data_IF_194488445008
#
_entry.id   IF_194488445008
#
_cell.length_a   1.000
_cell.length_b   1.000
_cell.length_c   1.000
_cell.angle_alpha   90.00
_cell.angle_beta   90.00
_cell.angle_gamma   90.00
#
_symmetry.space_group_name_H-M   'P 1'
#
loop_
_entity.id
_entity.type
_entity.pdbx_description
1 polymer ?
#
# COMPACT_ATOMS: atom_id res chain seq x y z
N UNK A 1 -31.38 46.48 9.72
CA UNK A 1 -30.06 46.34 9.74
C UNK A 1 -29.54 45.62 10.90
N UNK A 2 -28.59 44.43 11.07
CA UNK A 2 -28.25 43.76 12.90
C UNK A 2 -27.85 44.51 13.10
N UNK A 3 -27.58 44.58 14.70
CA UNK A 3 -26.91 45.48 15.66
C UNK A 3 -25.61 44.97 15.39
N UNK A 4 -24.46 45.53 15.62
CA UNK A 4 -23.34 44.98 15.40
C UNK A 4 -22.49 43.72 16.43
N UNK A 5 -23.18 43.86 17.97
CA UNK A 5 -23.40 42.71 18.58
C UNK A 5 -24.07 41.45 18.58
N UNK A 6 -25.01 41.13 17.39
CA UNK A 6 -26.23 40.31 17.07
C UNK A 6 -25.08 39.93 16.38
N UNK A 7 -24.64 40.40 15.17
CA UNK A 7 -23.54 40.01 14.37
C UNK A 7 -22.66 39.09 14.58
N UNK A 8 -21.94 39.51 15.01
CA UNK A 8 -21.04 38.62 16.49
C UNK A 8 -20.96 37.24 17.16
N UNK A 9 -22.80 37.57 17.71
CA UNK A 9 -23.02 36.60 18.35
C UNK A 9 -23.33 35.13 17.29
N UNK A 10 -24.05 35.62 16.52
CA UNK A 10 -24.38 34.61 15.01
C UNK A 10 -22.99 34.12 14.62
N UNK A 11 -22.13 34.99 14.17
CA UNK A 11 -20.70 34.08 13.66
C UNK A 11 -20.62 33.44 14.91
N UNK A 12 -20.21 33.78 16.23
CA UNK A 12 -19.86 32.73 17.06
C UNK A 12 -20.50 31.85 17.42
N UNK A 13 -22.39 31.21 17.41
CA UNK A 13 -23.22 30.45 16.80
C UNK A 13 -22.98 29.63 15.70
N UNK A 14 -22.27 30.08 14.86
CA UNK A 14 -22.11 29.50 13.72
C UNK A 14 -20.98 29.00 13.78
N UNK A 15 -19.83 28.71 13.80
CA UNK A 15 -18.07 28.44 14.21
C UNK A 15 -18.31 27.30 15.06
N UNK A 16 -19.22 27.40 16.18
CA UNK A 16 -19.33 25.99 17.30
C UNK A 16 -20.19 25.34 16.76
N UNK A 17 -20.76 25.54 15.64
CA UNK A 17 -22.34 24.45 15.10
C UNK A 17 -20.66 23.94 13.90
N UNK A 18 -20.29 24.47 13.33
CA UNK A 18 -19.31 23.76 12.59
C UNK A 18 -18.49 22.97 13.48
N UNK A 19 -17.97 23.67 15.08
CA UNK A 19 -17.03 22.20 15.56
C UNK A 19 -17.72 20.90 15.58
N UNK A 20 -18.94 20.93 16.21
CA UNK A 20 -19.49 20.13 16.09
C UNK A 20 -19.92 19.05 15.20
N UNK A 21 -19.67 19.65 14.03
CA UNK A 21 -20.44 18.97 12.56
C UNK A 21 -18.65 17.89 12.62
N UNK A 22 -17.95 18.82 12.81
CA UNK A 22 -16.65 17.99 12.25
C UNK A 22 -16.34 17.03 13.71
N UNK A 23 -16.92 17.13 14.94
CA UNK A 23 -16.55 15.86 15.59
C UNK A 23 -17.21 14.82 15.46
N UNK A 24 -18.28 15.30 14.37
CA UNK A 24 -19.20 13.66 14.06
C UNK A 24 -18.91 13.53 13.03
N UNK A 25 -18.08 14.07 12.20
CA UNK A 25 -17.06 13.78 10.67
C UNK A 25 -16.19 13.00 10.84
N UNK A 26 -15.56 13.42 12.53
CA UNK A 26 -14.02 12.73 12.58
C UNK A 26 -14.25 11.59 12.95
N UNK A 27 -15.72 10.87 13.60
CA UNK A 27 -15.66 10.13 14.43
C UNK A 27 -16.39 8.70 13.64
N UNK A 28 -16.58 9.39 11.89
CA UNK A 28 -17.39 8.69 10.87
C UNK A 28 -15.90 8.33 10.51
N UNK A 29 -14.88 8.78 10.48
CA UNK A 29 -13.80 8.76 9.59
C UNK A 29 -12.63 7.65 10.12
N UNK A 30 -12.50 8.00 11.69
CA UNK A 30 -11.68 7.06 12.39
C UNK A 30 -12.06 5.85 12.27
N UNK A 31 -13.13 4.94 11.75
CA UNK A 31 -13.15 3.45 11.68
C UNK A 31 -12.69 3.55 9.99
N UNK A 32 -13.10 4.18 9.47
CA UNK A 32 -11.96 3.84 8.07
C UNK A 32 -10.61 4.03 7.67
N UNK A 33 -9.94 4.91 8.71
CA UNK A 33 -8.27 4.80 9.41
C UNK A 33 -7.99 3.21 9.83
N UNK A 34 -8.83 3.06 10.62
CA UNK A 34 -8.53 1.57 11.70
C UNK A 34 -8.93 0.51 10.53
N UNK A 35 -9.78 0.59 9.59
CA UNK A 35 -9.83 -1.08 9.14
C UNK A 35 -8.69 -0.64 7.60
N UNK A 36 -8.30 0.42 7.33
CA UNK A 36 -6.97 0.73 6.13
C UNK A 36 -6.18 0.29 6.82
N UNK A 37 -5.48 0.85 7.64
CA UNK A 37 -4.54 -0.06 8.87
C UNK A 37 -4.66 -0.97 8.58
N UNK A 38 -5.42 -1.86 9.39
CA UNK A 38 -5.76 -3.31 9.29
C UNK A 38 -5.21 -3.47 7.90
N UNK A 39 -5.60 -3.68 7.09
CA UNK A 39 -5.30 -3.99 5.87
C UNK A 39 -3.63 -4.05 5.34
N UNK A 40 -3.58 -2.62 5.69
CA UNK A 40 -1.87 -2.83 5.19
C UNK A 40 -0.78 -3.16 6.43
N UNK A 41 -1.56 -3.31 7.74
CA UNK A 41 -0.61 -3.88 8.63
C UNK A 41 -0.67 -5.22 8.88
N UNK A 42 -2.06 -5.96 8.50
CA UNK A 42 -1.99 -7.74 8.88
C UNK A 42 -2.57 -7.99 7.58
N UNK A 43 -2.90 -8.05 6.43
CA UNK A 43 -3.74 -8.70 5.21
C UNK A 43 -2.87 -8.49 4.51
N UNK A 44 -1.67 -7.45 4.24
CA UNK A 44 -0.43 -7.72 2.94
C UNK A 44 0.36 -8.24 3.88
N UNK A 45 1.07 -7.97 4.66
CA UNK A 45 1.76 -8.53 5.87
C UNK A 45 1.58 -10.69 5.50
N UNK A 46 0.25 -10.83 6.13
CA UNK A 46 0.41 -12.53 5.74
C UNK A 46 0.49 -13.26 4.23
N UNK A 47 -0.37 -12.71 3.45
CA UNK A 47 0.21 -12.58 1.57
C UNK A 47 1.59 -12.42 1.63
N UNK A 48 1.79 -11.57 1.71
CA UNK A 48 4.11 -11.57 1.85
C UNK A 48 4.21 -13.11 2.52
N UNK A 49 4.12 -13.17 4.26
CA UNK A 49 4.32 -13.92 4.24
C UNK A 49 4.16 -15.70 3.70
N UNK A 50 2.92 -16.02 3.05
CA UNK A 50 2.72 -17.24 1.96
C UNK A 50 3.62 -16.88 0.92
N UNK A 51 3.90 -16.19 0.19
CA UNK A 51 4.80 -15.74 -1.17
C UNK A 51 5.97 -16.34 -0.61
N UNK A 52 6.54 -15.67 0.46
CA UNK A 52 7.69 -16.01 0.80
C UNK A 52 7.94 -17.82 1.09
N UNK A 53 7.45 -18.47 1.79
CA UNK A 53 7.36 -19.69 1.88
C UNK A 53 6.98 -20.45 0.74
N UNK A 54 6.31 -20.12 -0.66
CA UNK A 54 6.56 -20.28 -1.82
C UNK A 54 7.45 -20.22 -2.47
N UNK A 55 8.73 -19.26 -2.06
CA UNK A 55 9.54 -19.03 -3.19
C UNK A 55 10.31 -19.89 -2.39
N UNK A 56 10.64 -20.14 -1.01
CA UNK A 56 11.66 -20.99 -0.47
C UNK A 56 11.62 -22.74 -1.23
N UNK A 57 9.96 -23.45 -1.54
CA UNK A 57 9.73 -24.40 -1.96
C UNK A 57 9.80 -24.23 -3.35
N UNK A 58 9.85 -22.82 -4.13
CA UNK A 58 10.31 -22.83 -5.32
C UNK A 58 11.49 -23.06 -5.45
N UNK A 59 12.33 -22.24 -4.73
CA UNK A 59 13.88 -22.77 -4.87
C UNK A 59 14.89 -24.32 -4.33
N UNK A 60 13.75 -24.75 -3.71
CA UNK A 60 14.01 -26.23 -3.21
C UNK A 60 13.84 -26.90 -4.63
N UNK A 61 12.43 -27.11 -5.61
CA UNK A 61 12.34 -27.76 -6.35
C UNK A 61 13.16 -26.93 -7.62
N UNK A 62 13.22 -26.02 -8.09
CA UNK A 62 14.60 -25.59 -9.01
C UNK A 62 16.01 -26.12 -8.48
N UNK A 63 16.44 -25.82 -7.23
CA UNK A 63 17.83 -26.70 -7.35
C UNK A 63 18.00 -28.01 -7.30
N UNK A 64 16.73 -28.98 -7.58
CA UNK A 64 16.72 -30.39 -7.90
C UNK A 64 16.77 -30.50 -9.07
N UNK A 65 15.80 -29.64 -9.73
CA UNK A 65 16.19 -29.51 -11.53
C UNK A 65 17.18 -29.40 -11.85
N UNK A 66 17.57 -28.58 -11.49
CA UNK A 66 19.30 -28.05 -12.22
C UNK A 66 20.22 -29.41 -11.74
N UNK A 67 20.05 -29.73 -10.56
CA UNK A 67 21.07 -30.99 -10.11
C UNK A 67 21.04 -32.10 -10.95
N UNK A 68 19.88 -32.51 -11.37
CA UNK A 68 19.55 -33.68 -12.15
C UNK A 68 20.00 -33.28 -13.03
N UNK A 69 19.74 -31.83 -14.25
CA UNK A 69 20.19 -31.30 -15.50
C UNK A 69 21.87 -31.56 -15.32
N UNK A 70 22.16 -30.83 -14.00
CA UNK A 70 23.77 -30.88 -14.57
C UNK A 70 24.03 -32.50 -14.24
N UNK A 71 23.75 -33.32 -13.57
CA UNK A 71 23.98 -35.06 -13.68
C UNK A 71 23.62 -36.06 -15.07
N UNK A 72 22.94 -34.89 -15.91
CA UNK A 72 22.28 -35.40 -17.03
C UNK A 72 23.62 -34.89 -18.10
N UNK A 73 23.68 -33.55 -18.24
CA UNK A 73 25.03 -33.44 -19.27
C UNK A 73 25.91 -33.56 -18.59
N UNK A 74 26.71 -34.13 -17.61
CA UNK A 74 27.87 -34.88 -17.27
C UNK A 74 28.31 -36.64 -18.07
N UNK A 75 26.81 -36.88 -17.49
CA UNK A 75 26.42 -38.79 -18.47
C UNK A 75 26.52 -38.12 -20.35
N UNK A 76 26.39 -37.23 -20.45
CA UNK A 76 26.37 -36.76 -21.70
C UNK A 76 27.74 -36.57 -22.33
N UNK A 77 28.46 -35.87 -21.59
CA UNK A 77 29.52 -35.77 -21.63
C UNK A 77 30.82 -36.77 -21.70
N UNK A 78 30.81 -37.82 -21.05
CA UNK A 78 31.40 -39.18 -20.47
C UNK A 78 30.96 -39.88 -21.84
N UNK A 79 29.45 -39.52 -22.63
CA UNK A 79 29.32 -40.76 -23.36
C UNK A 79 29.61 -40.32 -24.88
N UNK A 80 30.11 -38.38 -24.56
CA UNK A 80 31.11 -38.62 -26.23
C UNK A 80 32.36 -38.87 -26.45
N UNK A 81 32.93 -38.75 -25.04
CA UNK A 81 34.51 -39.26 -25.02
C UNK A 81 34.63 -40.77 -25.01
N UNK A 82 33.36 -41.33 -24.77
CA UNK A 82 32.96 -43.21 -25.00
C UNK A 82 33.68 -43.47 -23.42
N UNK A 83 33.89 -42.69 -22.74
CA UNK A 83 34.50 -43.41 -21.47
C UNK A 83 33.74 -43.55 -20.42
N UNK A 84 33.67 -44.86 -19.80
CA UNK A 84 32.55 -45.35 -18.83
C UNK A 84 32.32 -44.01 -17.25
N UNK A 85 31.64 -44.12 -16.91
CA UNK A 85 30.82 -42.55 -15.48
C UNK A 85 30.94 -43.81 -14.65
N UNK A 86 32.49 -43.60 -13.58
CA UNK A 86 32.18 -44.51 -12.34
C UNK A 86 30.73 -44.47 -11.30
N UNK A 87 30.07 -43.31 -11.18
CA UNK A 87 29.07 -43.52 -10.57
C UNK A 87 27.68 -44.38 -11.03
N UNK A 88 27.82 -44.58 -12.42
CA UNK A 88 27.16 -45.48 -12.88
C UNK A 88 27.54 -46.90 -13.07
N UNK A 89 28.62 -47.25 -12.89
CA UNK A 89 29.23 -48.63 -11.91
C UNK A 89 29.10 -48.65 -11.19
N UNK A 90 29.09 -48.28 -10.13
CA UNK A 90 28.35 -48.44 -8.55
C UNK A 90 27.07 -48.26 -8.52
N UNK A 91 26.16 -48.31 -9.53
CA UNK A 91 24.61 -48.39 -9.38
C UNK A 91 23.86 -46.78 -9.38
N UNK A 92 24.35 -45.98 -9.25
CA UNK A 92 24.35 -44.48 -9.94
C UNK A 92 22.66 -44.53 -8.62
N UNK A 93 23.13 -44.54 -7.29
CA UNK A 93 22.53 -44.10 -6.41
C UNK A 93 21.44 -43.06 -6.07
N UNK A 94 23.09 -41.78 -6.60
CA UNK A 94 22.72 -40.54 -5.85
C UNK A 94 21.64 -39.67 -6.93
N UNK A 95 21.72 -40.42 -8.22
CA UNK A 95 20.93 -39.88 -9.12
C UNK A 95 19.26 -40.06 -8.94
N UNK A 96 19.00 -41.28 -9.03
CA UNK A 96 18.01 -42.33 -7.75
C UNK A 96 17.61 -41.29 -6.83
N UNK A 97 18.76 -40.79 -6.02
CA UNK A 97 17.68 -40.13 -4.84
C UNK A 97 17.33 -38.84 -5.01
N UNK A 98 18.23 -38.14 -6.22
CA UNK A 98 18.01 -36.88 -6.46
C UNK A 98 16.04 -36.69 -7.35
N UNK A 99 16.40 -37.84 -7.85
CA UNK A 99 14.84 -38.08 -9.02
C UNK A 99 13.73 -38.06 -7.73
N UNK A 100 14.01 -39.16 -6.63
CA UNK A 100 12.70 -38.94 -5.86
C UNK A 100 12.68 -37.48 -4.84
N UNK A 101 13.92 -36.84 -4.62
CA UNK A 101 13.98 -35.37 -3.89
C UNK A 101 13.00 -34.68 -4.59
N UNK A 102 13.35 -34.93 -5.99
CA UNK A 102 12.39 -33.65 -7.26
C UNK A 102 11.37 -33.97 -7.30
N UNK A 103 11.20 -35.08 -7.01
CA UNK A 103 9.31 -35.41 -7.12
C UNK A 103 8.68 -35.02 -6.11
N UNK A 104 9.32 -35.29 -4.91
CA UNK A 104 8.72 -34.83 -3.54
C UNK A 104 8.36 -33.30 -3.10
N UNK A 105 9.65 -32.41 -4.02
CA UNK A 105 9.77 -31.18 -4.07
C UNK A 105 8.67 -30.42 -4.91
N UNK A 106 8.72 -31.56 -6.15
CA UNK A 106 7.54 -30.63 -7.52
C UNK A 106 6.02 -30.91 -6.75
N UNK A 107 6.20 -31.90 -6.11
CA UNK A 107 4.47 -32.02 -5.26
C UNK A 107 3.97 -30.67 -4.27
N UNK A 108 5.02 -30.63 -3.62
CA UNK A 108 5.14 -29.57 -2.39
C UNK A 108 4.88 -27.98 -3.38
N UNK A 109 5.95 -28.36 -4.18
CA UNK A 109 5.84 -26.92 -5.26
C UNK A 109 4.74 -26.28 -5.71
N UNK A 110 4.10 -27.65 -6.23
CA UNK A 110 2.69 -27.64 -7.21
C UNK A 110 1.45 -27.35 -6.23
N UNK A 111 1.45 -27.71 -4.89
CA UNK A 111 0.49 -27.39 -3.88
C UNK A 111 0.97 -26.15 -3.35
N UNK A 112 2.22 -25.42 -3.27
CA UNK A 112 2.28 -23.66 -2.26
C UNK A 112 2.04 -23.29 -3.56
N UNK A 113 2.05 -23.90 -4.91
CA UNK A 113 1.55 -22.57 -5.87
C UNK A 113 0.09 -22.28 -5.96
N UNK A 114 -0.37 -23.36 -5.94
CA UNK A 114 -1.92 -23.28 -5.37
C UNK A 114 -2.49 -22.47 -4.70
N UNK A 115 -1.69 -22.45 -3.57
CA UNK A 115 -2.33 -21.98 -2.08
C UNK A 115 -1.91 -20.35 -2.53
N UNK A 116 -0.76 -20.25 -2.80
CA UNK A 116 -0.48 -18.76 -3.14
C UNK A 116 -1.43 -17.59 -4.35
N UNK A 117 -1.82 -18.64 -5.03
CA UNK A 117 -2.57 -18.13 -6.27
C UNK A 117 -3.75 -17.71 -5.50
N UNK A 118 -4.66 -18.57 -4.95
CA UNK A 118 -5.96 -18.26 -3.89
C UNK A 118 -6.14 -17.71 -3.40
N UNK A 119 -4.56 -17.21 -2.61
CA UNK A 119 -4.40 -16.03 -1.76
C UNK A 119 -4.20 -14.67 -2.33
N UNK A 120 -3.72 -14.78 -2.78
CA UNK A 120 -3.59 -13.37 -4.02
C UNK A 120 -4.83 -12.83 -4.52
N UNK A 121 -5.71 -13.82 -5.08
CA UNK A 121 -7.03 -13.65 -5.82
C UNK A 121 -8.36 -13.42 -4.56
N UNK A 122 -7.71 -13.63 -3.14
CA UNK A 122 -8.74 -13.23 -1.90
C UNK A 122 -8.48 -11.98 -1.74
N UNK A 123 -7.09 -11.56 -1.64
CA UNK A 123 -6.57 -10.15 -1.35
C UNK A 123 -6.89 -9.47 -2.01
N UNK A 124 -7.10 -9.78 -3.22
CA UNK A 124 -7.48 -8.61 -4.28
C UNK A 124 -8.72 -8.23 -4.19
N UNK A 125 -9.02 -9.24 -4.33
CA UNK A 125 -10.94 -9.25 -3.85
C UNK A 125 -11.62 -8.14 -2.96
N UNK A 126 -10.72 -8.77 -2.10
CA UNK A 126 -10.92 -7.88 -0.13
C UNK A 126 -10.35 -6.49 -1.31
N UNK A 127 -9.30 -5.86 -1.42
CA UNK A 127 -8.48 -4.98 -1.62
C UNK A 127 -9.41 -3.98 -2.27
N UNK A 128 -10.21 -4.49 -3.38
CA UNK A 128 -11.10 -3.59 -4.15
C UNK A 128 -12.32 -3.45 -3.62
N UNK A 129 -12.81 -4.40 -2.84
CA UNK A 129 -14.28 -4.32 -2.12
C UNK A 129 -14.15 -2.76 -0.78
N UNK A 130 -12.88 -3.38 -0.34
CA UNK A 130 -12.74 -2.72 1.20
C UNK A 130 -12.56 -0.73 0.92
N UNK A 131 -11.68 -1.17 -0.45
CA UNK A 131 -10.94 -0.01 -0.80
C UNK A 131 -12.29 1.33 -1.24
N UNK A 132 -12.84 0.58 -2.14
CA UNK A 132 -14.19 1.30 -2.75
C UNK A 132 -15.22 1.83 -1.93
N UNK A 133 -15.25 0.80 -1.08
CA UNK A 133 -15.94 1.18 0.12
C UNK A 133 -16.08 2.30 1.24
N UNK A 134 -14.65 2.24 1.52
CA UNK A 134 -13.99 3.06 2.60
C UNK A 134 -14.04 4.43 1.86
N UNK A 135 -13.73 4.56 0.54
CA UNK A 135 -13.37 5.73 -0.24
C UNK A 135 -14.81 6.55 -0.32
N UNK A 136 -15.83 5.65 -0.50
CA UNK A 136 -17.66 5.88 -0.95
C UNK A 136 -17.64 6.77 0.64
N UNK A 137 -17.51 6.02 2.04
CA UNK A 137 -17.96 6.29 3.47
C UNK A 137 -17.24 7.51 3.83
N UNK A 138 -15.85 7.72 3.28
CA UNK A 138 -15.22 9.12 3.28
C UNK A 138 -15.59 10.08 2.57
N UNK A 139 -16.44 10.19 1.63
CA UNK A 139 -16.55 11.04 0.45
C UNK A 139 -18.10 11.41 0.92
N UNK A 140 -18.90 10.15 1.08
CA UNK A 140 -19.86 10.67 2.32
C UNK A 140 -20.13 11.73 3.57
N UNK A 141 -18.77 11.16 4.02
CA UNK A 141 -18.97 11.97 5.17
C UNK A 141 -18.49 13.41 5.21
N UNK A 142 -17.46 13.85 4.37
CA UNK A 142 -16.86 14.90 3.75
C UNK A 142 -17.81 15.59 3.18
N UNK A 143 -19.33 15.18 2.27
CA UNK A 143 -19.93 15.60 1.30
C UNK A 143 -20.85 16.26 2.68
N UNK A 144 -21.34 15.39 3.59
CA UNK A 144 -21.99 15.61 4.34
C UNK A 144 -21.48 16.64 5.63
N UNK A 145 -20.40 16.49 6.24
CA UNK A 145 -19.79 18.04 7.12
C UNK A 145 -19.73 19.23 5.99
N UNK A 146 -19.68 18.97 4.72
CA UNK A 146 -19.37 19.92 3.89
C UNK A 146 -20.86 20.90 3.73
N UNK A 147 -22.00 20.33 3.62
CA UNK A 147 -23.45 20.42 2.87
C UNK A 147 -23.78 21.28 4.14
N UNK A 148 -23.55 20.58 5.70
CA UNK A 148 -24.08 20.97 6.98
C UNK A 148 -23.42 22.40 6.88
N UNK A 149 -22.33 22.75 6.93
CA UNK A 149 -21.72 23.61 6.90
C UNK A 149 -22.10 24.89 6.01
N UNK A 150 -22.74 24.32 5.05
CA UNK A 150 -23.09 25.23 4.29
C UNK A 150 -24.02 26.45 4.40
N UNK A 151 -25.40 25.58 4.87
CA UNK A 151 -26.35 25.48 5.49
C UNK A 151 -26.43 26.21 6.74
N UNK A 152 -25.62 26.21 7.43
CA UNK A 152 -25.52 27.38 8.52
C UNK A 152 -24.73 28.65 8.06
N UNK A 153 -23.86 28.57 7.03
CA UNK A 153 -23.26 29.79 6.76
C UNK A 153 -23.69 30.61 5.58
N UNK A 154 -24.78 29.85 4.89
CA UNK A 154 -25.34 30.64 4.27
C UNK A 154 -26.98 31.71 4.58
N UNK A 155 -27.09 30.94 6.04
CA UNK A 155 -28.07 31.89 7.00
C UNK A 155 -27.49 32.82 7.62
N UNK A 156 -25.76 32.72 7.75
CA UNK A 156 -24.70 34.18 8.56
C UNK A 156 -24.69 34.88 7.61
N UNK A 157 -25.31 36.30 7.56
CA UNK A 157 -25.22 37.06 6.77
C UNK A 157 -24.12 38.52 7.23
N UNK A 158 -22.96 37.73 7.11
CA UNK A 158 -21.78 38.02 7.63
C UNK A 158 -21.34 39.50 6.52
N UNK A 159 -21.40 40.57 6.72
CA UNK A 159 -21.18 41.65 6.09
C UNK A 159 -21.88 42.40 5.17
N UNK A 160 -21.65 43.70 5.12
CA UNK A 160 -20.91 44.93 5.83
C UNK A 160 -21.13 45.31 7.25
N UNK A 161 -20.84 44.96 8.18
CA UNK A 161 -21.16 45.37 9.40
C UNK A 161 -20.76 46.84 9.78
N UNK A 162 -21.85 47.49 10.36
CA UNK A 162 -21.47 48.87 10.04
C UNK A 162 -21.37 48.95 11.90
N UNK A 163 -20.47 49.63 12.16
CA UNK A 163 -20.10 49.51 13.68
C UNK A 163 -21.12 50.85 14.06
N UNK A 164 -21.94 50.75 14.70
CA UNK A 164 -22.49 51.40 15.46
C UNK A 164 -21.76 52.21 16.64
N UNK A 165 -21.28 52.93 16.67
CA UNK A 165 -20.75 54.05 17.04
C UNK A 165 -21.42 55.30 17.81
N UNK A 166 -21.40 55.86 18.93
CA UNK A 166 -22.44 56.57 19.13
C UNK A 166 -21.95 57.41 19.10
N UNK A 167 -22.50 58.91 18.71
CA UNK A 167 -21.40 60.14 18.26
C UNK A 167 -20.13 60.38 19.10
N UNK A 168 -20.33 60.20 20.33
CA UNK A 168 -19.04 60.25 21.53
C UNK A 168 -18.03 59.18 21.02
N UNK A 169 -17.87 58.31 20.45
CA UNK A 169 -17.27 57.34 20.50
C UNK A 169 -15.26 57.83 20.05
N UNK A 170 -15.65 58.86 19.35
CA UNK A 170 -14.11 59.23 19.27
C UNK A 170 -14.16 61.09 19.65
N UNK A 171 -15.42 61.46 20.93
CA UNK A 171 -14.75 62.25 21.81
C UNK A 171 -13.42 62.23 22.71
N UNK A 172 -12.40 61.65 22.35
CA UNK A 172 -11.35 61.88 22.73
C UNK A 172 -11.34 63.30 23.89
N UNK A 173 -12.21 62.76 25.57
CA UNK A 173 -11.91 63.65 26.10
C UNK A 173 -10.22 64.57 26.57
N UNK A 174 -10.03 65.33 25.83
CA UNK A 174 -9.50 66.49 26.22
C UNK A 174 -9.73 67.33 26.96
N UNK A 175 -9.68 66.56 28.05
CA UNK A 175 -9.77 67.11 29.56
C UNK A 175 -8.50 67.47 29.71
N UNK A 176 -8.44 68.95 29.27
CA UNK A 176 -6.95 69.97 29.96
C UNK A 176 -6.37 69.40 30.42
N UNK A 177 -5.12 68.67 29.77
CA UNK A 177 -3.85 68.64 30.56
C UNK A 177 -3.04 69.87 30.91
N UNK A 178 -3.49 69.87 32.31
CA UNK A 178 -2.07 71.09 32.80
C UNK A 178 -0.93 70.96 32.95
N UNK A 179 0.06 70.94 32.97
CA UNK A 179 1.23 70.26 32.56
C UNK A 179 1.45 71.27 34.17
N UNK A 180 2.02 69.99 34.87
CA UNK A 180 2.44 70.01 36.57
C UNK A 180 2.63 68.91 36.77
N UNK A 181 3.52 68.30 36.90
CA UNK A 181 4.11 67.93 37.76
C UNK A 181 3.91 66.42 38.82
N UNK A 182 4.21 65.39 38.31
CA UNK A 182 4.83 64.17 38.86
C UNK A 182 5.08 62.89 38.82
N UNK A 183 5.25 62.25 38.10
CA UNK A 183 6.02 60.55 38.14
C UNK A 183 6.10 59.85 39.52
N UNK A 184 6.04 58.65 39.74
CA UNK A 184 7.20 58.00 40.04
C UNK A 184 6.75 56.48 39.09
N UNK A 185 8.56 55.90 38.64
CA UNK A 185 7.93 54.79 38.34
C UNK A 185 8.18 53.67 39.67
N UNK A 186 7.72 52.42 39.25
CA UNK A 186 7.95 51.14 39.96
C UNK A 186 7.15 50.06 38.78
N UNK A 187 7.92 49.62 38.52
CA UNK A 187 8.94 48.31 38.19
C UNK A 187 7.93 46.56 38.71
N UNK A 188 8.70 45.92 37.41
CA UNK A 188 8.70 44.07 36.96
C UNK A 188 7.39 43.41 37.38
N UNK A 189 7.68 42.72 36.24
CA UNK A 189 7.46 41.42 36.65
C UNK A 189 6.77 40.85 35.43
N UNK A 190 7.80 39.81 34.34
CA UNK A 190 7.18 39.00 33.63
C UNK A 190 6.52 37.42 33.92
N UNK A 191 5.62 37.08 33.38
CA UNK A 191 5.06 35.85 33.99
C UNK A 191 4.80 35.12 32.11
N UNK A 192 5.96 34.21 31.33
CA UNK A 192 5.37 33.72 30.25
C UNK A 192 4.61 32.58 31.36
N UNK A 193 3.75 32.13 30.94
CA UNK A 193 2.70 31.08 31.14
C UNK A 193 2.74 29.84 29.82
N UNK A 194 3.66 28.85 30.07
CA UNK A 194 4.09 27.42 29.24
C UNK A 194 2.49 26.73 29.26
N UNK A 195 1.99 26.49 28.03
CA UNK A 195 1.07 25.69 28.37
C UNK A 195 1.54 24.38 27.53
N UNK A 196 2.33 23.78 28.91
CA UNK A 196 1.90 22.32 28.20
C UNK A 196 0.68 21.53 28.10
N UNK A 197 0.31 21.31 27.11
CA UNK A 197 -0.88 20.06 26.71
C UNK A 197 -0.34 19.10 26.15
N UNK A 198 -0.37 18.24 26.75
CA UNK A 198 0.11 16.96 26.29
C UNK A 198 -1.41 16.40 25.46
N UNK A 199 -0.67 16.31 23.83
CA UNK A 199 -1.20 15.27 22.46
C UNK A 199 -0.81 13.91 22.42
N UNK A 200 0.00 13.37 22.65
CA UNK A 200 0.14 11.81 22.06
C UNK A 200 -0.97 11.49 20.97
N UNK A 201 -0.53 11.54 20.07
CA UNK A 201 -0.72 11.37 18.96
C UNK A 201 0.57 11.27 17.64
N UNK A 202 1.58 11.53 17.61
CA UNK A 202 2.58 11.94 16.80
C UNK A 202 3.30 10.04 17.12
N UNK A 203 2.39 9.22 16.50
CA UNK A 203 2.77 7.73 16.42
C UNK A 203 3.19 7.35 15.28
N UNK A 204 4.66 7.46 14.72
CA UNK A 204 5.36 7.09 13.67
C UNK A 204 4.71 6.97 12.60
N UNK A 205 4.71 8.07 11.69
CA UNK A 205 4.13 7.81 10.05
C UNK A 205 5.82 7.22 9.66
N UNK A 206 6.48 6.54 9.29
CA UNK A 206 7.64 6.34 8.54
C UNK A 206 7.09 6.27 7.17
N UNK A 207 7.27 7.31 6.11
CA UNK A 207 7.34 7.22 4.92
C UNK A 207 7.69 5.99 4.54
N UNK A 208 7.32 4.77 3.98
CA UNK A 208 7.94 3.68 3.67
C UNK A 208 9.23 4.18 2.39
N UNK A 209 10.26 4.40 2.65
CA UNK A 209 11.44 4.61 1.53
C UNK A 209 11.10 3.37 0.32
N UNK A 210 11.19 3.34 -0.90
CA UNK A 210 10.14 2.31 -2.06
C UNK A 210 12.00 2.30 -2.53
N UNK A 211 12.86 2.42 -2.22
CA UNK A 211 14.43 2.65 -2.55
C UNK A 211 14.63 1.16 -2.55
N UNK A 212 14.24 0.53 -1.49
CA UNK A 212 15.42 -1.02 -1.46
C UNK A 212 14.25 -2.30 -1.81
N UNK A 213 13.66 -1.95 -3.15
CA UNK A 213 13.55 -3.06 -3.94
C UNK A 213 14.74 -3.10 -5.66
N UNK A 214 15.73 -3.39 -4.96
CA UNK A 214 16.44 -4.21 -5.77
C UNK A 214 15.85 -5.06 -6.92
N UNK A 215 15.26 -5.00 -7.72
CA UNK A 215 15.13 -5.44 -8.79
C UNK A 215 16.03 -5.69 -9.74
N UNK A 216 17.44 -5.98 -9.55
CA UNK A 216 18.03 -6.04 -10.52
C UNK A 216 19.29 -6.71 -10.09
N UNK A 217 18.70 -8.51 -10.79
CA UNK A 217 19.51 -9.61 -10.77
C UNK A 217 20.32 -9.27 -11.77
N UNK A 218 21.97 -8.36 -12.00
CA UNK A 218 22.76 -9.43 -12.79
C UNK A 218 24.50 -9.20 -12.95
N UNK A 219 25.09 -10.09 -12.47
CA UNK A 219 26.50 -10.38 -12.65
C UNK A 219 27.80 -8.93 -12.44
N UNK A 220 28.40 -9.32 -11.41
CA UNK A 220 29.64 -9.25 -11.55
C UNK A 220 30.41 -9.88 -10.31
N UNK A 221 30.66 -10.75 -9.83
CA UNK A 221 32.28 -11.06 -9.11
C UNK A 221 32.51 -12.85 -9.61
N UNK A 222 33.22 -13.42 -11.04
CA UNK A 222 34.02 -13.88 -10.59
C UNK A 222 34.71 -14.12 -12.02
N UNK A 223 35.98 -12.99 -12.01
CA UNK A 223 37.15 -13.61 -12.92
C UNK A 223 38.25 -12.74 -12.49
N UNK A 224 39.19 -13.75 -12.01
CA UNK A 224 40.44 -13.59 -12.41
C UNK A 224 41.46 -15.24 -12.33
N UNK A 225 41.50 -15.26 -13.30
CA UNK A 225 42.69 -16.34 -13.60
C UNK A 225 43.22 -16.27 -15.02
N UNK A 226 43.90 -16.12 -15.61
CA UNK A 226 44.98 -15.73 -16.66
C UNK A 226 45.21 -16.76 -17.92
N UNK A 227 44.49 -16.51 -19.26
CA UNK A 227 45.85 -16.72 -20.33
C UNK A 227 45.81 -18.09 -20.37
N UNK A 228 45.62 -18.27 -22.03
CA UNK A 228 46.32 -19.48 -22.68
C UNK A 228 45.81 -19.45 -24.17
N UNK A 229 45.94 -19.05 -25.11
CA UNK A 229 46.19 -19.12 -26.44
C UNK A 229 45.09 -20.19 -27.58
N UNK A 230 44.81 -19.44 -28.81
CA UNK A 230 43.89 -19.22 -29.53
C UNK A 230 44.33 -20.85 -30.46
N UNK A 231 43.32 -20.81 -31.64
CA UNK A 231 42.77 -20.16 -32.78
C UNK A 231 41.55 -20.73 -33.43
N UNK A 232 41.43 -20.45 -34.37
CA UNK A 232 39.93 -20.21 -34.78
C UNK A 232 39.42 -21.23 -36.21
N UNK A 233 38.31 -21.60 -35.76
CA UNK A 233 38.02 -22.43 -37.31
C UNK A 233 36.05 -22.17 -37.46
N UNK A 234 35.90 -21.94 -38.98
CA UNK A 234 34.93 -21.13 -39.67
C UNK A 234 33.80 -22.47 -39.96
N UNK A 235 32.41 -21.08 -39.68
CA UNK A 235 30.93 -21.65 -41.03
C UNK A 235 30.39 -23.07 -40.64
N UNK A 236 29.15 -22.79 -40.42
CA UNK A 236 27.96 -23.43 -40.77
C UNK A 236 27.12 -24.52 -39.93
N UNK A 237 26.18 -24.27 -39.49
CA UNK A 237 25.11 -25.29 -38.72
C UNK A 237 23.82 -24.56 -38.08
N UNK A 238 22.78 -24.78 -39.62
CA UNK A 238 21.31 -23.56 -38.48
C UNK A 238 20.93 -25.16 -38.15
N UNK A 239 20.32 -24.76 -36.66
CA UNK A 239 19.15 -25.58 -36.42
C UNK A 239 18.02 -24.49 -35.10
N UNK A 240 17.03 -24.01 -35.75
CA UNK A 240 16.10 -23.09 -35.14
C UNK A 240 15.61 -23.70 -34.07
N UNK A 241 15.64 -23.34 -32.74
CA UNK A 241 15.21 -23.66 -31.65
C UNK A 241 13.52 -22.93 -31.39
N UNK A 242 12.98 -23.70 -31.41
CA UNK A 242 11.17 -23.09 -31.45
C UNK A 242 10.99 -22.40 -30.56
N UNK A 243 9.89 -21.35 -30.61
CA UNK A 243 9.23 -20.26 -30.07
C UNK A 243 7.85 -21.01 -29.60
N UNK A 244 8.19 -20.99 -27.74
CA UNK A 244 6.96 -21.22 -26.72
C UNK A 244 6.16 -20.33 -26.82
N UNK A 245 5.47 -19.46 -27.94
CA UNK A 245 4.60 -18.33 -27.71
C UNK A 245 3.63 -18.97 -27.76
N UNK A 246 2.76 -19.83 -27.52
CA UNK A 246 1.34 -20.38 -27.24
C UNK A 246 0.75 -20.35 -25.59
N UNK A 247 -0.42 -19.17 -25.46
CA UNK A 247 -1.22 -19.47 -24.47
C UNK A 247 -1.31 -18.10 -24.27
N UNK A 248 -1.64 -16.86 -24.95
CA UNK A 248 -2.78 -15.68 -24.83
C UNK A 248 -3.58 -15.13 -26.08
N UNK A 249 -4.76 -15.36 -25.55
CA UNK A 249 -6.11 -14.23 -26.18
C UNK A 249 -7.04 -14.40 -26.73
N UNK A 250 -8.00 -14.89 -26.67
CA UNK A 250 -9.52 -14.72 -27.30
C UNK A 250 -9.78 -14.93 -28.37
N UNK A 251 -11.29 -15.76 -28.08
CA UNK A 251 -12.57 -15.14 -27.88
C UNK A 251 -13.95 -15.68 -28.50
N UNK A 252 -14.78 -15.47 -27.66
CA UNK A 252 -16.22 -15.38 -28.70
C UNK A 252 -16.93 -17.01 -28.23
N UNK A 253 -17.70 -16.92 -26.95
CA UNK A 253 -19.17 -18.18 -27.33
C UNK A 253 -20.06 -17.27 -26.06
N UNK A 254 -20.93 -16.80 -26.35
CA UNK A 254 -22.04 -16.14 -25.70
C UNK A 254 -22.95 -17.25 -25.55
N UNK A 255 -23.56 -17.33 -24.25
CA UNK A 255 -24.66 -18.28 -23.49
C UNK A 255 -25.60 -17.03 -23.01
N UNK A 256 -27.03 -17.56 -23.38
CA UNK A 256 -27.84 -16.65 -22.98
C UNK A 256 -28.24 -17.48 -21.74
N UNK A 257 -29.08 -16.43 -20.83
CA UNK A 257 -29.49 -17.56 -19.70
C UNK A 257 -30.85 -16.26 -19.28
N UNK A 258 -32.06 -16.68 -20.19
CA UNK A 258 -33.34 -16.81 -19.92
C UNK A 258 -33.86 -18.01 -20.16
N UNK A 259 -33.73 -18.76 -18.48
CA UNK A 259 -35.11 -19.70 -18.03
C UNK A 259 -34.61 -19.77 -16.50
N UNK A 260 -35.77 -19.69 -16.06
CA UNK A 260 -36.22 -19.91 -15.11
C UNK A 260 -37.61 -20.91 -14.99
N UNK A 261 -37.56 -21.66 -13.41
CA UNK A 261 -38.65 -22.59 -13.41
C UNK A 261 -38.52 -24.10 -14.28
N UNK A 262 -38.12 -25.72 -13.68
CA UNK A 262 -39.12 -26.24 -13.03
C UNK A 262 -38.64 -27.56 -12.65
N UNK A 263 -38.34 -27.62 -11.78
CA UNK A 263 -38.05 -29.47 -11.00
C UNK A 263 -38.55 -29.16 -9.37
N UNK A 264 -39.85 -29.18 -9.74
CA UNK A 264 -40.40 -29.88 -8.72
C UNK A 264 -41.66 -30.53 -9.53
N UNK A 265 -41.72 -31.91 -9.56
CA UNK A 265 -43.00 -32.67 -9.72
C UNK A 265 -42.34 -34.01 -9.62
N UNK A 266 -42.80 -34.96 -8.85
CA UNK A 266 -43.17 -36.55 -8.88
C UNK A 266 -43.44 -37.16 -10.13
N UNK A 267 -42.83 -38.39 -9.95
CA UNK A 267 -43.62 -39.47 -9.98
C UNK A 267 -42.51 -40.59 -9.33
#
# INVERSE_FOLDING_TARGET
MLRTSEAFSQFGVTHRSMERFSIEMLKKIKPIVADLNTFLRKAIPDTRLTIKKYLDVKFEYLSYCLKVKEMDDEEYGFAMVHEPLYRVETGNYEYRLILRCRQDARTRFAKMRSDVLVKLELLDNKHVQDTVLQLQRFIDAMATYHDQCYQVMKQAKIFPLEVDLDRNAFTYNTGIISPDEDEPEVGEEIVNKDFEEESALAGDVKLIDLADVDVAGSASSMRQTQDGDLPPLNSNGHSNLADWSVFNGGSLRQLDHSAITDVFRTD
#
